data_IF_218678824137
#
_entry.id   IF_218678824137
#
_cell.length_a   1.000
_cell.length_b   1.000
_cell.length_c   1.000
_cell.angle_alpha   90.00
_cell.angle_beta   90.00
_cell.angle_gamma   90.00
#
_symmetry.space_group_name_H-M   'P 1'
#
loop_
_entity.id
_entity.type
_entity.pdbx_description
1 polymer ?
#
# COMPACT_ATOMS: atom_id res chain seq x y z
N UNK A 1 67.61 -32.33 22.06
CA UNK A 1 66.25 -32.20 21.24
C UNK A 1 66.05 -31.33 20.15
N UNK A 2 66.02 -31.75 18.48
CA UNK A 2 65.81 -30.97 17.72
C UNK A 2 65.61 -31.17 15.96
N UNK A 3 64.86 -32.32 16.23
CA UNK A 3 64.27 -33.23 15.17
C UNK A 3 63.36 -32.55 13.95
N UNK A 4 62.85 -31.80 14.60
CA UNK A 4 61.95 -30.80 13.63
C UNK A 4 61.92 -29.41 13.50
N UNK A 5 63.15 -28.69 13.24
CA UNK A 5 63.38 -27.06 13.17
C UNK A 5 62.90 -26.66 11.92
N UNK A 6 62.21 -25.58 11.96
CA UNK A 6 61.19 -24.94 9.87
C UNK A 6 62.50 -24.69 9.91
N UNK A 7 63.45 -24.63 9.07
CA UNK A 7 64.69 -23.92 8.63
C UNK A 7 64.33 -23.15 7.13
N UNK A 8 63.25 -23.10 6.26
CA UNK A 8 62.66 -22.49 5.41
C UNK A 8 60.93 -22.63 5.61
N UNK A 9 60.40 -21.15 5.38
CA UNK A 9 58.65 -20.81 5.02
C UNK A 9 59.08 -19.91 3.52
N UNK A 10 57.71 -20.88 2.73
CA UNK A 10 57.51 -20.03 1.62
C UNK A 10 56.14 -19.83 1.42
N UNK A 11 55.33 -18.96 0.63
CA UNK A 11 53.92 -19.19 0.26
C UNK A 11 53.80 -20.88 -0.70
N UNK A 12 52.74 -21.08 -0.73
CA UNK A 12 52.69 -22.43 -1.80
C UNK A 12 51.20 -22.11 -2.19
N UNK A 13 50.59 -21.84 -3.29
CA UNK A 13 49.62 -22.60 -4.02
C UNK A 13 49.45 -23.83 -4.25
N UNK A 14 47.75 -24.46 -3.33
CA UNK A 14 47.47 -25.42 -3.09
C UNK A 14 47.20 -25.98 -4.30
N UNK A 15 46.72 -25.15 -5.67
CA UNK A 15 46.21 -25.92 -6.77
C UNK A 15 47.09 -26.12 -7.61
N UNK A 16 47.60 -25.15 -7.66
CA UNK A 16 49.07 -25.52 -8.84
C UNK A 16 50.37 -26.12 -8.33
N UNK A 17 51.02 -25.87 -7.26
CA UNK A 17 51.78 -26.50 -6.36
C UNK A 17 53.16 -25.66 -6.37
N UNK A 18 52.98 -24.11 -7.00
CA UNK A 18 54.00 -23.40 -6.86
C UNK A 18 53.89 -22.70 -5.74
N UNK A 19 55.43 -22.31 -5.49
CA UNK A 19 56.21 -21.59 -4.40
C UNK A 19 56.32 -20.32 -4.43
N UNK A 20 56.13 -19.31 -3.75
CA UNK A 20 56.79 -18.12 -3.44
C UNK A 20 57.43 -17.81 -2.63
N UNK A 21 58.67 -17.19 -2.53
CA UNK A 21 59.02 -15.95 -1.54
C UNK A 21 57.98 -15.73 -0.24
N UNK A 22 58.39 -15.88 0.63
CA UNK A 22 57.41 -14.92 1.70
C UNK A 22 57.71 -12.68 1.34
N UNK A 23 58.63 -12.61 0.73
CA UNK A 23 58.83 -11.56 0.05
C UNK A 23 57.90 -10.88 -1.00
N UNK A 24 57.71 -11.85 -1.53
CA UNK A 24 56.69 -11.67 -2.57
C UNK A 24 55.35 -10.54 -2.30
N UNK A 25 55.17 -9.63 -3.08
CA UNK A 25 54.13 -8.85 -1.72
C UNK A 25 52.72 -8.88 -2.30
N UNK A 26 52.55 -9.21 -3.61
CA UNK A 26 51.12 -9.61 -4.32
C UNK A 26 51.61 -11.41 -5.08
N UNK A 27 50.15 -11.64 -4.88
CA UNK A 27 49.65 -13.12 -5.99
C UNK A 27 48.64 -12.50 -6.96
N UNK A 28 48.77 -12.31 -8.06
CA UNK A 28 47.20 -12.14 -8.82
C UNK A 28 46.41 -13.24 -8.88
N UNK A 29 45.23 -12.84 -8.97
CA UNK A 29 43.76 -14.09 -8.76
C UNK A 29 42.56 -13.60 -9.43
N UNK A 30 42.64 -14.07 -10.65
CA UNK A 30 41.28 -13.93 -10.76
C UNK A 30 40.06 -14.33 -9.93
N UNK A 31 39.07 -13.46 -9.54
CA UNK A 31 37.83 -13.76 -8.96
C UNK A 31 36.71 -12.98 -9.90
N UNK A 32 35.89 -14.11 -9.96
CA UNK A 32 34.33 -13.90 -10.14
C UNK A 32 34.02 -12.87 -9.80
N UNK A 33 33.93 -11.60 -9.89
CA UNK A 33 32.78 -10.80 -9.35
C UNK A 33 31.40 -10.75 -9.98
N UNK A 34 30.30 -10.74 -8.75
CA UNK A 34 28.58 -10.57 -9.52
C UNK A 34 28.96 -9.05 -10.08
N UNK A 35 28.68 -8.74 -11.59
CA UNK A 35 28.36 -7.56 -11.90
C UNK A 35 26.56 -7.25 -12.17
N UNK A 36 26.38 -6.12 -11.81
CA UNK A 36 25.14 -5.79 -12.04
C UNK A 36 24.82 -5.22 -13.20
N UNK A 37 24.30 -5.69 -14.64
CA UNK A 37 24.02 -5.35 -15.67
C UNK A 37 22.34 -4.81 -15.94
N UNK A 38 22.26 -3.75 -16.99
CA UNK A 38 20.76 -3.27 -16.91
C UNK A 38 20.42 -4.26 -18.76
N UNK A 39 19.18 -4.98 -17.63
CA UNK A 39 18.53 -5.66 -18.94
C UNK A 39 17.46 -4.74 -19.32
N UNK A 40 17.40 -4.19 -21.03
CA UNK A 40 16.19 -3.78 -21.16
C UNK A 40 14.94 -4.70 -21.27
N UNK A 41 14.09 -3.49 -20.84
CA UNK A 41 12.93 -4.72 -20.92
C UNK A 41 11.76 -4.27 -22.68
N UNK A 42 12.50 -3.30 -23.35
CA UNK A 42 12.54 -3.01 -24.38
C UNK A 42 13.17 -2.91 -25.85
N UNK A 43 13.38 -3.34 -26.99
CA UNK A 43 14.28 -3.32 -27.77
C UNK A 43 13.77 -2.53 -29.42
N UNK A 44 14.19 -1.41 -29.86
CA UNK A 44 13.93 -0.52 -30.62
C UNK A 44 12.39 -0.26 -30.62
N UNK A 45 11.74 0.01 -29.42
CA UNK A 45 10.64 0.44 -29.10
C UNK A 45 9.23 -0.17 -28.87
N UNK A 46 9.69 -1.81 -29.29
CA UNK A 46 9.07 -2.59 -28.40
C UNK A 46 9.53 -3.72 -27.75
N UNK A 47 8.26 -3.77 -26.87
CA UNK A 47 8.90 -4.84 -25.20
C UNK A 47 8.99 -6.31 -25.81
N UNK A 48 10.41 -6.75 -25.46
CA UNK A 48 10.72 -7.97 -25.14
C UNK A 48 9.48 -9.37 -25.22
N UNK A 49 9.90 -9.88 -25.51
CA UNK A 49 8.19 -11.35 -25.71
C UNK A 49 8.10 -11.45 -24.25
N UNK A 50 7.47 -12.65 -24.04
CA UNK A 50 6.69 -12.94 -23.13
C UNK A 50 7.31 -14.04 -22.25
N UNK A 51 8.31 -14.81 -23.46
CA UNK A 51 9.38 -15.69 -23.05
C UNK A 51 10.11 -15.47 -22.77
N UNK A 52 10.82 -13.90 -23.11
CA UNK A 52 12.10 -13.44 -22.22
C UNK A 52 12.12 -12.71 -20.99
N UNK A 53 10.81 -12.27 -20.74
CA UNK A 53 10.53 -11.45 -19.91
C UNK A 53 10.22 -13.05 -18.92
N UNK A 54 10.22 -13.72 -18.87
CA UNK A 54 10.16 -15.07 -18.36
C UNK A 54 11.10 -15.49 -17.61
N UNK A 55 11.94 -15.90 -18.82
CA UNK A 55 13.48 -15.70 -18.39
C UNK A 55 14.30 -14.87 -17.55
N UNK A 56 13.64 -13.67 -17.59
CA UNK A 56 14.42 -12.42 -16.59
C UNK A 56 13.28 -12.90 -14.96
N UNK A 57 12.35 -13.70 -14.91
CA UNK A 57 11.49 -14.05 -13.88
C UNK A 57 10.88 -12.66 -13.40
N UNK A 58 10.35 -12.03 -14.79
CA UNK A 58 9.66 -10.96 -14.65
C UNK A 58 7.76 -11.37 -15.88
N UNK A 59 6.86 -11.08 -15.28
CA UNK A 59 5.39 -11.30 -16.09
C UNK A 59 4.78 -9.97 -15.91
N UNK A 60 4.10 -9.86 -17.00
CA UNK A 60 2.93 -8.65 -17.26
C UNK A 60 1.76 -8.51 -16.36
N UNK A 61 1.74 -8.10 -15.41
CA UNK A 61 0.18 -7.75 -14.72
C UNK A 61 -0.60 -7.00 -15.30
N UNK A 62 -2.05 -7.13 -15.22
CA UNK A 62 -2.29 -6.62 -16.03
C UNK A 62 -3.38 -6.63 -14.45
N UNK A 63 -4.12 -5.07 -13.95
CA UNK A 63 -4.94 -4.56 -12.94
C UNK A 63 -6.22 -4.13 -13.78
N UNK A 64 -7.29 -4.18 -12.90
CA UNK A 64 -8.34 -3.68 -13.64
C UNK A 64 -8.74 -2.73 -12.56
N UNK A 65 -9.67 -1.57 -13.24
CA UNK A 65 -9.71 -0.44 -12.47
C UNK A 65 -10.55 0.04 -11.22
N UNK A 66 -11.80 -1.57 -11.00
CA UNK A 66 -11.71 -2.04 -9.67
C UNK A 66 -10.84 -2.29 -8.80
N UNK A 67 -10.29 -2.73 -8.98
CA UNK A 67 -8.72 -3.45 -7.93
C UNK A 67 -7.86 -2.21 -7.88
N UNK A 68 -7.51 -1.01 -8.66
CA UNK A 68 -7.07 0.13 -8.74
C UNK A 68 -7.81 0.79 -7.72
N UNK A 69 -9.16 1.19 -8.04
CA UNK A 69 -9.76 2.21 -7.05
C UNK A 69 -10.03 1.40 -5.58
N UNK A 70 -10.01 -0.32 -5.44
CA UNK A 70 -10.07 -0.47 -3.80
C UNK A 70 -9.23 -0.13 -2.89
N UNK A 71 -8.20 -0.54 -3.64
CA UNK A 71 -6.61 -0.28 -3.06
C UNK A 71 -6.52 1.31 -2.73
N UNK A 72 -6.83 2.09 -4.08
CA UNK A 72 -6.15 3.71 -3.66
C UNK A 72 -7.38 4.47 -2.61
N UNK A 73 -8.66 3.79 -2.64
CA UNK A 73 -9.97 4.42 -1.56
C UNK A 73 -9.41 4.05 -0.32
N UNK A 74 -9.27 2.41 -0.10
CA UNK A 74 -8.38 1.70 1.14
C UNK A 74 -7.87 2.58 2.17
N UNK A 75 -6.68 3.08 1.06
CA UNK A 75 -5.45 3.43 1.78
C UNK A 75 -5.90 5.47 1.54
N UNK A 76 -6.38 5.75 0.90
CA UNK A 76 -7.20 7.08 0.99
C UNK A 76 -7.75 7.49 2.77
N UNK A 77 -9.00 6.10 3.08
CA UNK A 77 -9.42 6.43 4.28
C UNK A 77 -8.40 5.94 5.44
N UNK A 78 -7.21 5.34 5.47
CA UNK A 78 -6.33 5.23 6.13
C UNK A 78 -5.67 5.79 6.57
N UNK A 79 -5.10 6.96 5.42
CA UNK A 79 -4.54 8.27 5.90
C UNK A 79 -5.45 9.21 6.36
N UNK A 80 -6.61 8.99 6.55
CA UNK A 80 -7.64 9.92 6.74
C UNK A 80 -8.84 9.48 7.79
N UNK A 81 -8.50 9.25 8.65
CA UNK A 81 -9.37 8.78 9.76
C UNK A 81 -10.39 9.21 9.89
N UNK A 82 -10.58 10.45 10.05
CA UNK A 82 -11.83 11.55 10.24
C UNK A 82 -12.92 11.45 8.79
N UNK A 83 -12.12 10.91 7.55
CA UNK A 83 -12.87 10.93 6.41
C UNK A 83 -14.11 9.84 6.53
N UNK A 84 -13.60 8.82 7.05
CA UNK A 84 -14.96 7.91 6.85
C UNK A 84 -15.80 8.11 7.66
N UNK A 85 -15.84 8.55 9.12
CA UNK A 85 -17.09 8.77 9.66
C UNK A 85 -17.81 10.44 8.97
N UNK A 86 -16.91 10.94 8.16
CA UNK A 86 -17.49 12.47 7.44
C UNK A 86 -18.40 11.75 6.18
N UNK A 87 -17.93 10.98 5.54
CA UNK A 87 -18.49 10.21 4.40
C UNK A 87 -19.81 9.35 4.85
N UNK A 88 -19.94 8.58 6.15
CA UNK A 88 -20.87 7.71 6.83
C UNK A 88 -22.04 8.98 6.68
N UNK A 89 -22.09 10.19 7.24
CA UNK A 89 -23.00 11.18 7.99
C UNK A 89 -23.44 11.75 6.76
N UNK A 90 -22.53 12.05 5.49
CA UNK A 90 -22.96 12.59 4.26
C UNK A 90 -24.01 11.64 3.55
N UNK A 91 -23.72 10.60 3.46
CA UNK A 91 -24.11 9.24 2.70
C UNK A 91 -25.32 8.71 3.90
N UNK A 92 -25.37 9.26 5.59
CA UNK A 92 -26.69 8.75 5.78
C UNK A 92 -27.93 10.14 5.60
N UNK A 93 -27.27 10.91 5.29
CA UNK A 93 -28.01 12.43 5.13
C UNK A 93 -28.98 12.19 3.38
N UNK A 94 -28.07 11.63 2.27
CA UNK A 94 -28.74 11.37 1.23
C UNK A 94 -29.51 9.85 1.66
N UNK A 95 -29.23 9.11 2.20
CA UNK A 95 -30.35 8.11 2.33
C UNK A 95 -31.49 8.41 3.45
N UNK A 96 -31.67 9.77 3.88
CA UNK A 96 -32.73 10.02 4.55
C UNK A 96 -33.61 11.05 3.78
N UNK A 97 -33.07 11.66 2.80
CA UNK A 97 -34.11 11.54 1.39
C UNK A 97 -33.64 11.19 -0.01
N UNK A 98 -34.03 9.53 0.68
CA UNK A 98 -34.17 8.90 -0.49
C UNK A 98 -33.45 9.51 -2.21
N UNK A 99 -32.13 9.81 -1.66
CA UNK A 99 -31.28 10.35 -3.04
C UNK A 99 -29.70 9.34 -3.42
N UNK A 100 -29.80 9.15 -4.55
CA UNK A 100 -28.88 8.38 -4.65
C UNK A 100 -27.84 9.27 -4.66
N UNK A 101 -26.24 8.36 -4.49
CA UNK A 101 -25.01 9.43 -4.25
C UNK A 101 -24.00 10.37 -5.04
N UNK A 102 -24.61 10.10 -6.36
CA UNK A 102 -24.19 11.44 -7.05
C UNK A 102 -25.17 12.24 -7.14
N UNK A 103 -26.38 12.51 -6.16
CA UNK A 103 -27.40 13.46 -6.62
C UNK A 103 -26.64 14.92 -6.24
N UNK A 104 -26.79 16.00 -7.07
CA UNK A 104 -26.56 17.26 -7.00
C UNK A 104 -26.71 18.04 -6.16
N UNK A 105 -26.64 19.34 -5.59
CA UNK A 105 -26.70 20.42 -5.02
C UNK A 105 -28.72 20.62 -5.04
N UNK A 106 -29.09 20.62 -6.45
CA UNK A 106 -30.28 21.10 -6.97
C UNK A 106 -31.24 19.98 -6.68
N UNK A 107 -30.76 18.75 -6.51
CA UNK A 107 -31.50 17.41 -6.28
C UNK A 107 -31.70 17.28 -4.78
N UNK A 108 -30.53 17.75 -3.83
CA UNK A 108 -30.71 17.83 -2.83
C UNK A 108 -31.85 18.74 -1.98
N UNK A 109 -31.36 19.91 -2.87
CA UNK A 109 -32.60 20.71 -2.17
C UNK A 109 -34.35 20.90 -3.15
N UNK A 110 -34.42 20.01 -3.89
CA UNK A 110 -35.50 19.58 -4.56
C UNK A 110 -36.10 18.99 -3.05
N UNK A 111 -35.29 17.72 -2.85
CA UNK A 111 -35.75 17.12 -1.66
C UNK A 111 -36.20 17.18 -0.46
N UNK A 112 -35.38 18.37 -0.21
CA UNK A 112 -35.60 18.67 1.19
C UNK A 112 -37.13 20.10 1.17
N UNK A 113 -37.41 20.44 -0.16
CA UNK A 113 -38.53 21.48 -0.62
C UNK A 113 -39.50 20.33 -0.16
N UNK A 114 -39.53 19.00 -0.60
CA UNK A 114 -40.36 18.10 -0.98
C UNK A 114 -41.18 17.34 0.50
N UNK A 115 -40.21 17.45 1.56
CA UNK A 115 -40.40 17.09 3.20
C UNK A 115 -41.47 17.72 3.70
N UNK A 116 -42.56 17.71 3.69
CA UNK A 116 -44.12 17.91 4.71
C UNK A 116 -43.77 17.99 5.98
N UNK A 117 -42.80 17.49 6.48
CA UNK A 117 -42.73 16.93 8.07
C UNK A 117 -42.07 17.85 8.51
N UNK A 118 -40.99 18.52 8.04
CA UNK A 118 -40.61 19.67 8.25
C UNK A 118 -40.73 21.39 7.85
N UNK A 119 -40.93 21.83 8.63
CA UNK A 119 -40.87 23.30 9.11
C UNK A 119 -39.88 24.62 7.78
N UNK A 120 -39.92 25.50 7.91
CA UNK A 120 -39.05 26.08 7.17
C UNK A 120 -37.54 26.04 8.00
N UNK A 121 -37.45 26.62 9.43
CA UNK A 121 -36.26 26.43 10.02
C UNK A 121 -35.63 24.80 9.91
N UNK A 122 -36.12 23.93 10.11
CA UNK A 122 -36.06 22.60 10.30
C UNK A 122 -35.43 22.27 8.70
N UNK A 123 -35.66 22.78 7.62
CA UNK A 123 -35.09 22.18 6.62
C UNK A 123 -33.83 23.47 6.02
N UNK A 124 -33.81 24.15 6.82
CA UNK A 124 -32.29 25.32 6.54
C UNK A 124 -31.60 24.70 7.33
N UNK A 125 -31.89 23.91 8.43
CA UNK A 125 -30.92 23.24 9.32
C UNK A 125 -30.14 22.08 8.66
N UNK A 126 -31.24 21.18 8.32
CA UNK A 126 -30.82 20.32 7.29
C UNK A 126 -29.84 20.21 6.42
N UNK A 127 -30.75 20.95 5.50
CA UNK A 127 -29.74 21.57 4.95
C UNK A 127 -28.50 22.27 4.99
N UNK A 128 -28.39 22.98 5.83
CA UNK A 128 -26.96 23.41 6.46
C UNK A 128 -25.78 22.28 7.09
N UNK A 129 -26.51 21.89 7.61
CA UNK A 129 -26.15 20.39 8.02
C UNK A 129 -25.03 19.36 6.84
N UNK A 130 -25.91 18.95 5.55
CA UNK A 130 -25.85 18.43 5.20
C UNK A 130 -24.82 19.30 4.25
N UNK A 131 -24.85 20.90 3.97
CA UNK A 131 -23.62 21.20 2.67
C UNK A 131 -22.27 21.43 4.13
N UNK A 132 -22.29 21.55 5.18
CA UNK A 132 -21.09 21.49 6.39
C UNK A 132 -20.45 20.26 6.41
N UNK A 133 -21.14 18.88 5.93
CA UNK A 133 -20.82 18.11 6.15
C UNK A 133 -19.84 17.55 4.84
N UNK A 134 -20.27 18.03 3.58
CA UNK A 134 -19.40 17.95 2.14
C UNK A 134 -18.71 18.75 2.66
N UNK A 135 -18.63 20.54 2.92
CA UNK A 135 -17.03 21.01 3.22
C UNK A 135 -16.46 20.37 4.31
N UNK A 136 -16.64 19.35 5.35
CA UNK A 136 -15.61 18.55 5.84
C UNK A 136 -14.69 17.84 5.46
N UNK A 137 -15.48 17.15 4.51
CA UNK A 137 -14.98 16.41 3.13
C UNK A 137 -14.03 16.99 2.49
N UNK A 138 -14.50 18.05 1.65
CA UNK A 138 -13.64 19.24 0.79
C UNK A 138 -12.42 19.50 1.90
N UNK A 139 -12.60 19.99 3.16
CA UNK A 139 -11.39 20.31 3.46
C UNK A 139 -10.66 18.94 3.87
N UNK A 140 -10.72 17.60 4.01
CA UNK A 140 -9.92 16.48 3.82
C UNK A 140 -8.75 16.20 2.63
N UNK A 141 -9.61 16.38 1.53
CA UNK A 141 -9.31 16.43 0.38
C UNK A 141 -7.82 17.82 0.56
N UNK A 142 -8.23 19.01 0.44
CA UNK A 142 -7.26 19.75 0.44
C UNK A 142 -6.32 19.42 1.68
N UNK A 143 -6.83 18.73 2.72
CA UNK A 143 -5.45 18.77 3.16
C UNK A 143 -4.36 17.53 2.78
N UNK A 144 -5.31 17.31 2.11
CA UNK A 144 -4.04 16.14 1.48
C UNK A 144 -3.58 16.68 0.60
N UNK A 145 -3.51 17.96 -0.63
CA UNK A 145 -3.13 18.41 -1.64
C UNK A 145 -3.98 18.42 -2.76
N UNK A 146 -5.33 17.11 -2.87
CA UNK A 146 -5.88 17.41 -3.58
C UNK A 146 -6.80 18.37 -3.82
N UNK A 147 -6.86 18.94 -5.04
CA UNK A 147 -8.12 20.09 -5.09
C UNK A 147 -9.77 19.63 -4.89
N UNK A 148 -10.00 20.77 -3.37
CA UNK A 148 -11.48 20.00 -3.23
C UNK A 148 -12.56 20.36 -4.12
N UNK A 149 -12.12 20.69 -5.29
CA UNK A 149 -13.17 20.07 -6.75
C UNK A 149 -13.72 18.88 -6.47
N UNK A 150 -12.48 18.06 -6.57
CA UNK A 150 -12.49 16.51 -6.70
C UNK A 150 -13.89 16.26 -5.50
N UNK A 151 -13.86 16.57 -4.17
CA UNK A 151 -14.79 16.00 -3.29
C UNK A 151 -16.26 15.70 -4.44
N UNK A 152 -16.68 16.51 -4.33
CA UNK A 152 -18.44 16.01 -5.45
C UNK A 152 -17.87 15.22 -6.29
N UNK A 153 -17.30 14.70 -6.93
CA UNK A 153 -16.69 13.98 -8.06
C UNK A 153 -16.75 12.83 -7.29
N UNK A 154 -15.58 12.92 -6.36
CA UNK A 154 -15.45 11.33 -5.62
C UNK A 154 -16.26 10.81 -4.66
N UNK A 155 -17.35 11.28 -4.28
CA UNK A 155 -18.67 11.35 -3.08
C UNK A 155 -19.23 9.81 -3.73
N UNK A 156 -19.24 9.59 -5.02
CA UNK A 156 -20.20 8.17 -5.21
C UNK A 156 -19.04 7.40 -4.91
N UNK A 157 -18.02 7.20 -5.03
CA UNK A 157 -16.73 6.15 -5.03
C UNK A 157 -16.26 6.26 -3.60
N UNK A 158 -16.38 7.05 -2.97
CA UNK A 158 -15.88 7.34 -1.60
C UNK A 158 -17.19 6.35 -0.76
N UNK A 159 -18.02 6.61 -1.46
CA UNK A 159 -19.45 6.15 -0.67
C UNK A 159 -19.15 4.21 -1.06
N UNK A 160 -19.22 4.18 -2.11
CA UNK A 160 -18.98 2.75 -2.60
C UNK A 160 -18.06 1.91 -1.83
N UNK A 161 -16.86 2.75 -1.86
CA UNK A 161 -15.37 1.86 -1.24
C UNK A 161 -15.59 2.40 0.46
N UNK A 162 -16.37 3.15 0.86
CA UNK A 162 -16.87 3.18 2.35
C UNK A 162 -16.29 1.65 3.35
N UNK A 163 -15.40 1.88 3.54
CA UNK A 163 -15.03 0.23 4.94
C UNK A 163 -16.07 0.35 6.01
N UNK A 164 -17.03 -0.46 5.37
CA UNK A 164 -17.83 -1.19 6.56
C UNK A 164 -17.07 -1.90 7.80
N UNK A 165 -16.37 -0.97 8.64
CA UNK A 165 -15.81 -1.82 9.47
C UNK A 165 -15.71 -3.40 9.59
N UNK A 166 -14.51 -3.55 9.42
CA UNK A 166 -14.27 -5.34 9.58
C UNK A 166 -15.08 -5.61 10.92
N UNK A 167 -15.64 -6.72 10.43
CA UNK A 167 -16.41 -7.33 12.03
C UNK A 167 -14.62 -7.64 12.73
N UNK A 168 -14.95 -7.43 14.24
CA UNK A 168 -13.97 -7.89 14.89
C UNK A 168 -13.76 -9.17 14.98
N UNK A 169 -12.69 -9.79 14.46
CA UNK A 169 -12.41 -11.28 14.56
C UNK A 169 -11.97 -11.33 16.15
N UNK A 170 -12.57 -12.06 16.69
CA UNK A 170 -12.43 -12.08 17.94
C UNK A 170 -10.92 -12.36 17.86
N UNK A 171 -10.57 -12.05 18.66
CA UNK A 171 -8.66 -12.61 19.17
C UNK A 171 -8.91 -14.16 19.58
N UNK A 172 -7.82 -14.81 18.26
CA UNK A 172 -8.26 -16.28 18.67
C UNK A 172 -7.99 -16.14 20.41
N UNK A 173 -7.91 -17.32 20.91
CA UNK A 173 -7.63 -17.53 22.44
C UNK A 173 -6.09 -17.89 22.11
N UNK A 174 -5.38 -16.95 23.47
CA UNK A 174 -3.90 -17.00 23.42
C UNK A 174 -4.02 -18.77 23.51
N UNK A 175 -2.98 -19.34 22.57
CA UNK A 175 -2.60 -20.69 23.08
C UNK A 175 -1.85 -20.75 24.54
N UNK A 176 -2.28 -21.63 25.64
CA UNK A 176 -1.82 -21.92 26.95
C UNK A 176 -0.57 -22.23 26.34
N UNK A 177 0.85 -21.66 26.93
CA UNK A 177 1.64 -21.89 26.73
C UNK A 177 2.20 -23.61 27.36
N UNK A 178 2.53 -24.17 27.04
CA UNK A 178 3.32 -25.14 26.87
C UNK A 178 4.39 -25.49 28.61
N UNK A 179 3.21 -27.08 28.62
CA UNK A 179 3.78 -26.75 30.32
C UNK A 179 5.53 -27.29 30.44
N UNK A 180 5.78 -26.56 31.16
CA UNK A 180 7.04 -26.93 31.94
C UNK A 180 8.09 -27.99 32.28
N UNK A 181 9.20 -28.17 31.55
CA UNK A 181 9.09 -29.96 31.52
C UNK A 181 9.94 -29.82 32.72
N UNK A 182 9.28 -31.36 33.27
CA UNK A 182 9.97 -31.23 34.76
C UNK A 182 11.16 -31.39 34.95
N UNK A 183 11.93 -30.53 36.21
CA UNK A 183 13.20 -30.68 36.71
C UNK A 183 13.66 -31.84 36.85
N UNK A 184 14.53 -32.60 35.97
CA UNK A 184 15.10 -33.66 36.71
C UNK A 184 15.80 -33.78 38.03
N UNK A 185 15.26 -34.44 38.86
CA UNK A 185 15.67 -34.82 40.03
C UNK A 185 16.58 -36.22 40.45
#
# INVERSE_FOLDING_TARGET
MAENEIVLRKFRNKKTGEEFSLQTAFFEKEIKVPTLVNVPLYVDGVMISEKELSALGLEIVGYTQEQLDTAYYAELYAANPDLAPRVRQYRDYLDSLALPYDATTDQVDAALLAREDLDAAGRLELSSRIAAKLHDIEVNFEMMGIPGQTAWSAIPKLVKYLQVPAPEIPEAPEQPEPPEAPEAV
#
